data_IF_877116247609
#
_entry.id   IF_877116247609
#
_cell.length_a   1.000
_cell.length_b   1.000
_cell.length_c   1.000
_cell.angle_alpha   90.00
_cell.angle_beta   90.00
_cell.angle_gamma   90.00
#
_symmetry.space_group_name_H-M   'P 1'
#
loop_
_entity.id
_entity.type
_entity.pdbx_description
1 polymer ?
#
# COMPACT_ATOMS: atom_id res chain seq x y z
N UNK A 1 5.33 13.48 16.95
CA UNK A 1 4.21 13.07 16.10
C UNK A 1 4.39 11.65 15.22
N UNK A 2 3.60 11.00 15.39
CA UNK A 2 3.96 9.36 14.39
C UNK A 2 3.56 9.96 12.81
N UNK A 3 4.33 8.69 12.18
CA UNK A 3 4.05 8.96 10.44
C UNK A 3 3.94 7.67 10.04
N UNK A 4 2.38 7.61 9.93
CA UNK A 4 2.03 6.37 9.32
C UNK A 4 1.18 6.01 7.72
N UNK A 5 1.28 4.86 7.39
CA UNK A 5 1.01 4.13 6.26
C UNK A 5 0.38 3.27 6.08
N UNK A 6 -1.05 2.86 5.78
CA UNK A 6 -1.72 1.87 6.29
C UNK A 6 -1.24 1.15 4.93
N UNK A 7 -0.87 -0.08 4.94
CA UNK A 7 -0.55 -1.18 3.60
C UNK A 7 -0.99 -2.66 3.78
N UNK A 8 -0.98 -2.88 2.80
CA UNK A 8 -1.19 -4.80 2.64
C UNK A 8 0.00 -5.17 2.21
N UNK A 9 0.41 -5.87 2.96
CA UNK A 9 1.62 -7.24 2.76
C UNK A 9 1.23 -8.38 2.52
N UNK A 10 1.71 -9.08 1.73
CA UNK A 10 1.56 -10.72 0.80
C UNK A 10 1.79 -11.21 1.92
N UNK A 11 1.26 -12.44 2.18
CA UNK A 11 1.47 -13.85 3.04
C UNK A 11 3.03 -14.62 2.56
N UNK A 12 3.75 -14.98 3.61
CA UNK A 12 5.11 -15.51 4.27
C UNK A 12 5.70 -15.78 2.57
N UNK A 13 4.96 -16.96 2.04
CA UNK A 13 5.17 -17.87 1.00
C UNK A 13 4.24 -16.83 0.11
N UNK A 14 3.74 -15.95 -0.66
CA UNK A 14 3.69 -14.92 -1.55
C UNK A 14 5.12 -13.88 -1.49
N UNK A 15 4.86 -13.43 -0.04
CA UNK A 15 6.68 -12.35 -0.07
C UNK A 15 7.48 -12.71 -0.77
N UNK A 16 8.05 -14.39 -0.67
CA UNK A 16 9.24 -14.96 -0.76
C UNK A 16 9.18 -14.64 -2.68
N UNK A 17 8.22 -15.11 -3.44
CA UNK A 17 7.60 -15.08 -4.59
C UNK A 17 7.81 -13.17 -5.04
N UNK A 18 7.22 -12.68 -4.77
CA UNK A 18 7.54 -11.24 -5.00
C UNK A 18 9.02 -10.64 -4.76
N UNK A 19 9.59 -10.91 -3.82
CA UNK A 19 10.57 -10.38 -3.50
C UNK A 19 11.81 -11.15 -4.60
N UNK A 20 11.68 -12.02 -4.79
CA UNK A 20 12.24 -13.25 -6.36
C UNK A 20 11.98 -11.86 -7.35
N UNK A 21 10.51 -11.61 -7.75
CA UNK A 21 10.76 -10.66 -8.96
C UNK A 21 10.90 -9.47 -9.02
N UNK A 22 10.52 -8.59 -7.60
CA UNK A 22 11.57 -7.56 -7.58
C UNK A 22 13.17 -7.44 -7.63
N UNK A 23 13.59 -8.27 -7.42
CA UNK A 23 15.27 -8.85 -7.72
C UNK A 23 15.07 -8.94 -9.40
N UNK A 24 14.58 -9.76 -9.65
CA UNK A 24 14.89 -9.83 -11.00
C UNK A 24 14.48 -8.33 -11.86
N UNK A 25 13.41 -7.93 -11.91
CA UNK A 25 13.47 -6.33 -12.39
C UNK A 25 14.49 -5.23 -11.75
N UNK A 26 14.82 -5.47 -10.57
CA UNK A 26 15.83 -4.46 -9.98
C UNK A 26 16.85 -4.45 -11.22
N UNK A 27 17.09 -5.66 -11.38
CA UNK A 27 18.74 -6.23 -12.17
C UNK A 27 18.34 -5.90 -13.28
N UNK A 28 17.33 -6.39 -14.25
CA UNK A 28 17.46 -5.01 -15.69
C UNK A 28 16.93 -4.30 -15.81
N UNK A 29 17.10 -3.56 -14.58
CA UNK A 29 16.71 -1.67 -14.68
C UNK A 29 17.86 -1.32 -13.96
N UNK A 30 18.67 -2.18 -13.47
CA UNK A 30 19.80 -1.42 -12.74
C UNK A 30 19.74 -0.42 -11.70
N UNK A 31 18.90 -0.85 -11.33
CA UNK A 31 17.92 0.20 -10.15
C UNK A 31 17.60 -0.78 -8.66
N UNK A 32 18.10 -0.35 -7.60
CA UNK A 32 18.14 -1.60 -6.29
C UNK A 32 16.80 -0.81 -5.54
N UNK A 33 16.63 0.63 -5.37
CA UNK A 33 15.67 1.48 -4.65
C UNK A 33 14.51 0.66 -4.45
N UNK A 34 13.97 -0.08 -5.08
CA UNK A 34 12.64 -0.88 -4.85
C UNK A 34 13.07 -2.31 -3.74
N UNK A 35 14.30 -2.44 -3.29
CA UNK A 35 14.89 -3.40 -2.55
C UNK A 35 14.74 -3.11 -1.55
N UNK A 36 14.43 -1.91 -0.79
CA UNK A 36 14.74 -1.61 0.10
C UNK A 36 13.78 -1.20 1.40
N UNK A 37 12.65 -1.41 0.88
CA UNK A 37 11.24 -1.72 0.89
C UNK A 37 10.13 -3.16 0.54
N UNK A 38 9.58 -3.87 1.74
CA UNK A 38 9.44 -5.22 1.75
C UNK A 38 7.92 -4.88 0.64
N UNK A 39 7.42 -5.78 -0.11
CA UNK A 39 6.39 -5.56 -1.49
C UNK A 39 5.14 -5.46 -0.50
N UNK A 40 4.07 -4.31 -0.69
CA UNK A 40 2.82 -3.88 -0.12
C UNK A 40 2.48 -3.01 -0.98
N UNK A 41 1.26 -3.11 -0.85
CA UNK A 41 0.00 -2.31 -1.28
C UNK A 41 -0.67 -1.18 -0.30
N UNK A 42 -0.46 0.27 -1.02
CA UNK A 42 -0.94 1.10 0.25
C UNK A 42 -2.08 1.51 0.11
N UNK A 43 -2.73 1.62 1.43
CA UNK A 43 -4.35 1.65 1.36
C UNK A 43 -4.77 2.98 1.95
N UNK A 44 -3.95 3.53 2.56
CA UNK A 44 -3.83 4.79 2.97
C UNK A 44 -2.69 5.53 2.97
N UNK A 45 -2.35 6.98 2.27
CA UNK A 45 -1.54 7.57 2.22
C UNK A 45 -0.80 7.87 3.47
N UNK A 46 0.34 8.60 3.78
CA UNK A 46 1.49 8.71 4.36
C UNK A 46 0.65 10.08 5.50
N UNK A 47 0.59 9.89 6.50
CA UNK A 47 0.11 10.39 7.24
C UNK A 47 1.10 11.30 8.64
N UNK A 48 1.05 12.12 9.22
CA UNK A 48 1.42 12.49 10.50
C UNK A 48 -0.05 12.22 11.52
N UNK A 49 0.43 11.83 12.53
CA UNK A 49 -0.52 11.35 13.90
C UNK A 49 0.01 11.38 15.39
N UNK A 50 -0.89 11.98 16.46
CA UNK A 50 -0.08 11.81 17.56
C UNK A 50 -1.42 10.59 18.37
N UNK A 51 -1.84 10.69 17.26
CA UNK A 51 -3.18 9.67 18.29
C UNK A 51 -2.72 8.15 17.33
N UNK A 52 -1.63 7.60 17.19
CA UNK A 52 -1.32 6.05 16.84
C UNK A 52 -1.82 4.84 17.29
N UNK A 53 -2.31 4.88 18.77
CA UNK A 53 -2.90 3.82 19.35
C UNK A 53 -4.48 3.83 18.67
N UNK A 54 -5.11 5.26 18.68
CA UNK A 54 -6.21 5.22 18.18
C UNK A 54 -6.59 4.24 16.58
N UNK A 55 -5.38 4.51 16.17
CA UNK A 55 -5.95 4.35 14.63
C UNK A 55 -5.35 3.37 14.36
N UNK A 56 -4.67 2.38 15.53
CA UNK A 56 -4.29 0.66 14.75
C UNK A 56 -5.44 0.05 15.56
N UNK A 57 -6.43 0.79 16.76
CA UNK A 57 -7.02 -0.07 17.30
C UNK A 57 -8.44 0.27 15.87
N UNK A 58 -8.91 1.68 15.67
CA UNK A 58 -9.35 1.18 14.45
C UNK A 58 -9.39 0.06 13.58
N UNK A 59 -8.22 0.22 12.62
CA UNK A 59 -7.79 -0.95 12.13
C UNK A 59 -8.39 -2.22 12.37
N UNK A 60 -8.04 -2.49 13.75
CA UNK A 60 -7.73 -3.98 14.05
C UNK A 60 -9.22 -4.44 13.98
N UNK A 61 -10.13 -3.18 14.39
CA UNK A 61 -11.58 -3.87 14.74
C UNK A 61 -12.67 -3.86 13.41
N UNK A 62 -11.87 -2.65 12.35
CA UNK A 62 -12.13 -3.15 11.38
C UNK A 62 -11.97 -4.04 10.39
N UNK A 63 -10.89 -4.66 10.57
CA UNK A 63 -10.29 -5.88 9.79
C UNK A 63 -11.20 -7.03 10.43
N UNK A 64 -11.62 -6.78 11.68
CA UNK A 64 -12.41 -7.96 11.85
C UNK A 64 -13.72 -8.37 11.48
N UNK A 65 -14.26 -7.07 10.76
CA UNK A 65 -14.97 -7.59 9.94
C UNK A 65 -14.71 -7.83 8.15
N UNK A 66 -13.87 -7.91 7.70
CA UNK A 66 -13.30 -8.52 6.53
C UNK A 66 -13.13 -9.46 6.36
N UNK A 67 -13.91 -10.07 4.75
CA UNK A 67 -13.76 -11.58 4.40
C UNK A 67 -12.51 -11.49 4.47
N UNK A 68 -11.48 -12.73 4.35
CA UNK A 68 -10.28 -12.68 3.08
C UNK A 68 -10.84 -12.51 1.60
N UNK A 69 -10.29 -12.13 0.46
CA UNK A 69 -10.07 -11.87 -0.55
C UNK A 69 -8.71 -12.37 -1.59
N UNK A 70 -8.84 -12.80 -2.62
CA UNK A 70 -7.95 -12.84 -3.72
C UNK A 70 -7.35 -11.57 -4.07
N UNK A 71 -6.21 -11.53 -4.50
CA UNK A 71 -5.85 -10.74 -5.57
C UNK A 71 -5.27 -10.99 -6.99
N UNK A 72 -5.75 -11.17 -7.82
CA UNK A 72 -4.39 -11.88 -8.82
C UNK A 72 -3.66 -10.78 -9.50
N UNK A 73 -2.23 -11.14 -9.75
CA UNK A 73 -1.44 -10.34 -10.72
C UNK A 73 -0.97 -10.22 -11.68
N UNK A 74 -1.24 -9.71 -12.72
CA UNK A 74 -0.37 -10.37 -14.26
C UNK A 74 -0.19 -9.48 -15.26
N UNK A 75 -0.41 -8.25 -14.50
CA UNK A 75 0.39 -7.00 -15.07
C UNK A 75 1.29 -6.36 -14.65
N UNK A 76 2.39 -5.89 -15.23
CA UNK A 76 3.93 -5.39 -14.98
C UNK A 76 3.20 -3.87 -15.58
N UNK A 77 3.38 -2.63 -14.92
CA UNK A 77 3.11 -1.37 -15.36
C UNK A 77 4.23 -0.36 -14.49
N UNK A 78 4.28 0.98 -14.90
CA UNK A 78 5.02 2.31 -14.40
C UNK A 78 4.49 3.17 -14.37
N UNK A 79 4.98 3.70 -14.03
CA UNK A 79 4.96 5.46 -14.11
C UNK A 79 5.90 6.36 -14.48
N UNK A 80 6.14 7.22 -15.52
CA UNK A 80 7.40 7.89 -15.88
C UNK A 80 7.77 9.22 -14.81
N UNK A 81 7.43 9.64 -14.13
CA UNK A 81 7.50 10.71 -13.30
C UNK A 81 7.35 10.25 -12.27
N UNK A 82 7.70 10.06 -10.98
CA UNK A 82 9.01 9.88 -10.91
C UNK A 82 9.06 8.22 -12.27
N UNK A 83 10.51 7.43 -12.82
CA UNK A 83 9.78 6.02 -12.73
C UNK A 83 9.66 5.45 -12.11
N UNK A 84 8.99 5.08 -11.50
CA UNK A 84 8.29 3.50 -10.73
C UNK A 84 7.60 2.18 -11.71
N UNK A 85 7.73 1.65 -10.96
CA UNK A 85 7.78 -0.05 -12.03
C UNK A 85 6.89 -0.79 -10.71
N UNK A 86 5.56 -1.51 -11.33
CA UNK A 86 4.47 -1.79 -10.32
C UNK A 86 4.03 -3.01 -10.95
N UNK A 87 3.38 -3.58 -9.82
CA UNK A 87 2.50 -5.10 -10.72
C UNK A 87 0.99 -4.82 -9.92
N UNK A 88 0.12 -4.58 -11.29
CA UNK A 88 -1.45 -4.19 -10.80
C UNK A 88 -2.11 -5.45 -10.81
N UNK A 89 -2.81 -5.74 -9.81
CA UNK A 89 -3.84 -6.47 -9.56
C UNK A 89 -4.78 -6.62 -10.88
N UNK A 90 -5.47 -7.37 -11.49
CA UNK A 90 -6.37 -7.74 -12.56
C UNK A 90 -7.71 -7.12 -12.12
N UNK A 91 -8.20 -7.34 -10.82
CA UNK A 91 -9.22 -6.75 -10.42
C UNK A 91 -8.81 -5.89 -9.29
N UNK A 92 -9.04 -4.77 -9.33
CA UNK A 92 -8.88 -3.52 -7.82
C UNK A 92 -10.54 -3.11 -7.02
N UNK A 93 -11.69 -3.79 -7.46
CA UNK A 93 -12.82 -3.32 -6.49
C UNK A 93 -12.82 -3.70 -5.26
N UNK A 94 -12.09 -4.86 -4.75
CA UNK A 94 -11.93 -5.52 -3.29
C UNK A 94 -10.80 -4.10 -2.64
N UNK A 95 -9.89 -3.78 -3.28
CA UNK A 95 -9.06 -2.42 -2.83
C UNK A 95 -9.36 -1.37 -2.70
N UNK A 96 -10.27 -1.14 -3.72
CA UNK A 96 -11.06 0.35 -3.72
C UNK A 96 -11.80 0.06 -2.42
N UNK A 97 -12.70 -0.71 -2.30
CA UNK A 97 -13.48 -0.96 -1.31
C UNK A 97 -12.98 -0.60 0.17
N UNK A 98 -11.81 -1.40 0.21
CA UNK A 98 -11.16 -1.46 1.77
C UNK A 98 -10.85 -0.31 1.85
N UNK A 99 -9.64 1.02 1.20
CA UNK A 99 -9.21 1.67 0.97
C UNK A 99 -11.07 3.46 1.30
N UNK A 100 -11.93 2.60 0.60
CA UNK A 100 -13.28 3.36 1.12
C UNK A 100 -13.91 3.39 2.88
N UNK A 101 -13.44 2.07 3.02
CA UNK A 101 -13.49 2.06 4.57
C UNK A 101 -12.72 2.40 5.27
N UNK A 102 -11.12 2.32 5.15
CA UNK A 102 -10.12 2.99 5.76
C UNK A 102 -10.51 4.64 6.06
N UNK A 103 -10.48 5.05 4.99
CA UNK A 103 -9.72 6.20 4.24
C UNK A 103 -10.64 7.23 5.94
N UNK A 104 -11.82 7.18 6.03
CA UNK A 104 -12.67 8.31 6.88
C UNK A 104 -12.57 8.04 7.99
N UNK A 105 -12.20 6.58 8.15
CA UNK A 105 -11.85 6.18 9.90
C UNK A 105 -10.75 6.52 10.44
N UNK A 106 -9.15 6.39 9.76
CA UNK A 106 -8.04 6.45 9.55
C UNK A 106 -7.76 8.14 9.65
N UNK A 107 -8.42 9.42 8.74
CA UNK A 107 -8.21 10.21 8.75
C UNK A 107 -8.64 11.38 9.75
N UNK A 108 -10.12 10.17 10.68
CA UNK A 108 -9.91 11.04 11.91
C UNK A 108 -8.97 11.55 12.53
N UNK A 109 -8.36 10.97 12.86
CA UNK A 109 -7.01 10.93 13.37
C UNK A 109 -5.59 11.95 12.93
N UNK A 110 -5.72 11.70 11.85
CA UNK A 110 -4.98 12.38 11.33
C UNK A 110 -4.69 13.97 11.74
N UNK A 111 -3.56 14.35 11.93
CA UNK A 111 -3.32 16.10 12.17
C UNK A 111 -3.05 16.21 10.55
N UNK A 112 -1.97 15.61 9.96
CA UNK A 112 -1.93 16.24 8.62
C UNK A 112 -1.39 15.50 7.48
N UNK A 113 -1.62 15.49 6.43
CA UNK A 113 -1.19 14.22 5.41
C UNK A 113 0.41 14.72 5.03
N UNK A 114 1.18 14.15 5.15
CA UNK A 114 2.49 14.27 4.26
C UNK A 114 2.62 14.28 3.35
N UNK A 115 3.36 15.70 2.99
CA UNK A 115 3.59 16.48 1.34
C UNK A 115 4.91 15.84 0.51
N UNK A 116 4.33 14.53 0.34
CA UNK A 116 4.99 13.77 -0.71
C UNK A 116 3.95 13.88 -2.05
N UNK A 117 5.02 14.21 -3.07
CA UNK A 117 4.25 14.26 -4.63
C UNK A 117 4.18 13.15 -5.13
N UNK A 118 4.79 12.05 -4.85
CA UNK A 118 4.59 10.62 -5.25
C UNK A 118 3.97 10.11 -5.00
N UNK A 119 3.31 9.92 -4.04
CA UNK A 119 2.02 9.38 -3.35
C UNK A 119 0.51 9.98 -3.47
N UNK A 120 0.14 10.12 -5.03
CA UNK A 120 -1.12 9.84 -5.05
C UNK A 120 -2.34 9.14 -5.06
N UNK A 121 -3.23 8.95 -3.81
CA UNK A 121 -4.07 7.61 -4.28
C UNK A 121 -4.52 7.09 -4.99
N UNK A 122 -4.01 5.97 -5.52
CA UNK A 122 -3.62 5.10 -6.34
C UNK A 122 -5.64 4.78 -6.66
N UNK A 123 -6.34 4.70 -5.61
CA UNK A 123 -7.85 4.76 -5.91
C UNK A 123 -8.49 5.81 -6.22
N UNK A 124 -8.06 6.77 -6.03
CA UNK A 124 -9.13 7.64 -6.83
C UNK A 124 -9.49 7.78 -8.21
N UNK A 125 -10.40 7.32 -8.21
CA UNK A 125 -11.12 7.50 -9.37
C UNK A 125 -12.39 8.39 -9.66
#
# INVERSE_FOLDING_TARGET
MEEIVVCISPKKDELIEFKRLMRNISERVESKKALTLPPHITLVHRIHTEDYSKIKTVIRDLVKHIKPFKLVFRKICFFNDPFIIYIEPEDTSKLVNLHNLLMPKVTLFKDEWVRDSFFKPKFDS
#
